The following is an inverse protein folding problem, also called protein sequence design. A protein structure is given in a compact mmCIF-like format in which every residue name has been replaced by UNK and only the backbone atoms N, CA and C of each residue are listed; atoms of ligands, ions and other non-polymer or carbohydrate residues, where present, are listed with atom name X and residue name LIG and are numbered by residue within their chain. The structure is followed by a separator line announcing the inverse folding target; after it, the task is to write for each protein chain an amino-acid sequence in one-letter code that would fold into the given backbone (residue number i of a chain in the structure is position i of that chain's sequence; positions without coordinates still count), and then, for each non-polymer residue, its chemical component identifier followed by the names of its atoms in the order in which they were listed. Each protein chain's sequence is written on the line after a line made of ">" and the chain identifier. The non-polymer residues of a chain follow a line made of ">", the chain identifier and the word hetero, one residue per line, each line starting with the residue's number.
data_IF_746545369964
#
_entry.id   IF_746545369964
#
_cell.length_a   1.000
_cell.length_b   1.000
_cell.length_c   1.000
_cell.angle_alpha   90.00
_cell.angle_beta   90.00
_cell.angle_gamma   90.00
#
_symmetry.space_group_name_H-M   'P 1'
#
loop_
_entity.id
_entity.type
_entity.pdbx_description
1 polymer ?
#
# COMPACT_ATOMS: atom_id res chain seq x y z
N UNK A 1 -32.58 29.50 -29.82
CA UNK A 1 -32.93 27.91 -29.36
C UNK A 1 -31.09 27.32 -29.21
N UNK A 2 -31.16 27.53 -27.71
CA UNK A 2 -29.95 27.09 -26.63
C UNK A 2 -29.03 25.52 -27.86
N UNK A 3 -28.07 25.69 -28.48
CA UNK A 3 -27.16 24.70 -29.64
C UNK A 3 -26.00 24.56 -29.30
N UNK A 4 -25.16 23.23 -29.13
CA UNK A 4 -24.07 23.51 -28.84
C UNK A 4 -23.52 23.69 -30.58
N UNK A 5 -22.90 24.52 -30.71
CA UNK A 5 -21.82 24.87 -31.64
C UNK A 5 -20.51 23.96 -32.31
N UNK A 6 -20.70 22.80 -32.48
CA UNK A 6 -20.17 21.79 -33.20
C UNK A 6 -18.77 21.76 -33.74
N UNK A 7 -19.03 23.46 -34.19
CA UNK A 7 -18.18 23.92 -35.59
C UNK A 7 -16.70 24.01 -34.99
N UNK A 8 -16.51 24.97 -33.77
CA UNK A 8 -15.70 25.20 -32.61
C UNK A 8 -14.68 24.10 -31.99
N UNK A 9 -14.97 23.23 -32.39
CA UNK A 9 -14.30 21.88 -32.28
C UNK A 9 -14.79 21.46 -30.55
N UNK A 10 -15.16 20.02 -30.62
CA UNK A 10 -15.81 19.22 -29.29
C UNK A 10 -14.61 19.01 -28.54
N UNK A 11 -14.30 20.41 -27.25
CA UNK A 11 -13.76 20.11 -26.28
C UNK A 11 -14.60 20.10 -25.44
N UNK A 12 -15.57 18.97 -25.32
CA UNK A 12 -16.29 18.40 -24.33
C UNK A 12 -15.45 18.44 -23.13
N UNK A 13 -14.55 17.45 -23.18
CA UNK A 13 -13.33 17.00 -22.31
C UNK A 13 -12.85 17.92 -21.57
N UNK A 14 -12.54 19.52 -21.81
CA UNK A 14 -12.14 20.58 -21.43
C UNK A 14 -13.03 21.44 -21.14
N UNK A 15 -14.15 22.08 -21.75
CA UNK A 15 -15.06 22.75 -21.45
C UNK A 15 -15.72 22.22 -20.00
N UNK A 16 -16.42 20.83 -19.89
CA UNK A 16 -17.43 20.58 -19.69
C UNK A 16 -18.68 20.96 -19.42
N UNK A 17 -19.06 21.28 -18.17
CA UNK A 17 -19.84 22.35 -18.21
C UNK A 17 -20.29 23.03 -18.45
N UNK A 18 -19.44 24.29 -19.03
CA UNK A 18 -18.81 25.98 -19.52
C UNK A 18 -19.39 25.29 -21.47
N UNK A 19 -20.24 24.70 -21.75
CA UNK A 19 -20.39 24.43 -23.19
C UNK A 19 -21.35 25.26 -24.13
N UNK A 20 -22.23 25.54 -22.82
CA UNK A 20 -22.89 26.89 -23.08
C UNK A 20 -23.27 27.84 -23.77
N UNK A 21 -23.34 28.28 -24.82
CA UNK A 21 -23.43 29.77 -25.59
C UNK A 21 -24.31 30.43 -25.50
N UNK A 22 -23.96 31.59 -24.88
CA UNK A 22 -24.99 32.60 -24.84
C UNK A 22 -26.01 32.56 -26.08
N UNK A 23 -26.92 33.63 -25.93
CA UNK A 23 -28.10 33.71 -26.71
C UNK A 23 -27.90 34.21 -28.36
N UNK A 24 -26.75 35.23 -28.45
CA UNK A 24 -26.18 35.12 -29.57
C UNK A 24 -25.19 34.19 -30.53
N UNK A 25 -25.31 32.85 -29.78
CA UNK A 25 -24.17 32.12 -30.37
C UNK A 25 -22.97 32.69 -30.60
N UNK A 26 -22.36 33.59 -30.15
CA UNK A 26 -20.84 33.86 -29.42
C UNK A 26 -20.16 32.93 -28.41
N UNK A 27 -19.21 32.60 -28.29
CA UNK A 27 -18.71 31.90 -26.70
C UNK A 27 -18.72 33.12 -25.91
N UNK A 28 -19.02 32.85 -24.97
CA UNK A 28 -19.49 34.08 -23.41
C UNK A 28 -17.83 34.40 -23.65
N UNK A 29 -17.25 35.58 -23.27
CA UNK A 29 -16.27 36.26 -22.75
C UNK A 29 -15.32 35.75 -22.15
N UNK A 30 -16.03 34.77 -21.21
CA UNK A 30 -15.04 33.80 -20.25
C UNK A 30 -14.25 32.59 -20.89
N UNK A 31 -14.80 32.15 -22.87
CA UNK A 31 -14.60 30.48 -23.17
C UNK A 31 -13.27 30.50 -23.01
N UNK A 32 -12.22 31.49 -23.73
CA UNK A 32 -11.19 31.27 -23.61
C UNK A 32 -10.44 30.66 -22.28
N UNK A 33 -11.01 31.38 -21.42
CA UNK A 33 -10.37 31.24 -19.64
C UNK A 33 -10.69 29.87 -19.31
N UNK A 34 -11.97 29.39 -19.53
CA UNK A 34 -12.35 28.45 -18.70
C UNK A 34 -11.56 27.63 -19.51
N UNK A 35 -11.39 27.39 -20.71
CA UNK A 35 -10.01 26.01 -21.72
C UNK A 35 -8.55 26.55 -20.54
N UNK A 36 -8.20 27.72 -20.51
CA UNK A 36 -7.25 27.85 -20.10
C UNK A 36 -7.05 27.53 -18.53
N UNK A 37 -8.38 27.31 -17.42
CA UNK A 37 -8.13 26.86 -15.90
C UNK A 37 -8.34 25.39 -16.57
N UNK A 38 -8.70 24.73 -17.44
CA UNK A 38 -9.26 23.32 -17.09
C UNK A 38 -7.87 22.55 -17.72
N UNK A 39 -7.05 23.05 -18.81
CA UNK A 39 -5.99 22.78 -19.12
C UNK A 39 -5.01 23.07 -18.70
N UNK A 40 -4.90 23.78 -17.77
CA UNK A 40 -3.43 23.91 -16.57
C UNK A 40 -3.74 23.21 -15.42
N UNK A 41 -5.31 23.02 -15.10
CA UNK A 41 -5.33 21.82 -14.45
C UNK A 41 -4.60 20.65 -14.50
N UNK A 42 -5.33 20.13 -15.73
CA UNK A 42 -5.09 18.44 -16.37
C UNK A 42 -3.55 18.66 -16.39
N UNK A 43 -3.10 20.02 -17.39
CA UNK A 43 -1.36 19.60 -17.48
C UNK A 43 -0.74 19.42 -15.98
N UNK A 44 -1.34 20.04 -15.08
CA UNK A 44 -0.17 20.25 -13.90
C UNK A 44 -0.60 18.88 -12.72
N UNK A 45 -1.62 18.46 -13.36
CA UNK A 45 -1.92 17.15 -12.61
C UNK A 45 -1.69 15.78 -13.07
N UNK A 46 -1.57 16.14 -14.81
CA UNK A 46 -0.45 15.02 -15.33
C UNK A 46 1.10 15.39 -14.87
N UNK A 47 1.70 16.27 -14.78
CA UNK A 47 2.71 16.73 -14.23
C UNK A 47 3.48 15.92 -12.78
N UNK A 48 2.31 15.88 -11.65
CA UNK A 48 2.50 15.51 -10.80
C UNK A 48 2.71 13.97 -10.68
N UNK A 49 1.90 13.65 -11.48
CA UNK A 49 1.50 12.08 -11.75
C UNK A 49 2.54 11.32 -12.04
N UNK A 50 3.09 12.10 -13.76
CA UNK A 50 4.40 11.88 -13.96
C UNK A 50 5.37 12.08 -13.17
N UNK A 51 5.71 13.04 -12.15
CA UNK A 51 7.04 12.46 -11.41
C UNK A 51 7.09 11.82 -10.08
N UNK A 52 6.00 11.24 -9.79
CA UNK A 52 5.52 10.04 -8.74
C UNK A 52 5.69 9.02 -9.76
N UNK A 53 5.42 8.76 -11.20
CA UNK A 53 5.66 8.05 -12.17
C UNK A 53 7.42 7.35 -12.18
N UNK A 54 8.21 8.45 -12.31
CA UNK A 54 9.58 8.68 -12.23
C UNK A 54 9.88 7.90 -10.84
N UNK A 55 9.08 8.41 -9.76
CA UNK A 55 10.39 8.30 -8.28
C UNK A 55 9.45 6.69 -8.49
N UNK A 56 9.02 6.33 -8.91
CA UNK A 56 8.17 4.57 -8.39
C UNK A 56 8.77 3.61 -8.91
N UNK A 57 9.77 3.99 -10.63
CA UNK A 57 10.17 3.17 -11.66
C UNK A 57 11.47 3.32 -10.83
N UNK A 58 12.29 4.27 -10.47
CA UNK A 58 13.66 4.21 -10.03
C UNK A 58 13.22 3.88 -8.14
N UNK A 59 12.89 3.61 -7.59
CA UNK A 59 12.84 3.28 -6.68
C UNK A 59 12.59 1.30 -6.90
N UNK A 60 11.53 1.13 -7.87
CA UNK A 60 11.34 -0.14 -7.95
C UNK A 60 12.59 -0.90 -9.21
N UNK A 61 13.26 -0.32 -9.59
CA UNK A 61 14.65 -0.22 -10.04
C UNK A 61 15.59 -0.39 -9.00
N UNK A 62 15.77 0.66 -8.47
CA UNK A 62 16.93 -0.10 -7.03
C UNK A 62 16.50 -1.06 -6.28
N UNK A 63 15.22 -1.19 -6.30
CA UNK A 63 14.60 -2.12 -5.36
C UNK A 63 14.85 -3.49 -6.21
N UNK A 64 15.27 -3.93 -7.18
CA UNK A 64 15.07 -4.98 -8.02
C UNK A 64 13.93 -5.69 -8.21
N UNK A 65 12.84 -4.67 -7.97
CA UNK A 65 11.18 -5.04 -8.37
C UNK A 65 10.30 -4.86 -9.05
N UNK A 66 10.91 -4.50 -10.00
CA UNK A 66 10.26 -3.76 -10.90
C UNK A 66 9.50 -5.17 -12.08
N UNK A 67 8.16 -5.01 -11.34
CA UNK A 67 7.02 -5.66 -12.04
C UNK A 67 5.95 -5.14 -13.16
N UNK A 68 5.71 -5.98 -14.15
CA UNK A 68 4.55 -5.16 -15.24
C UNK A 68 3.50 -4.04 -14.19
N UNK A 69 3.15 -4.96 -12.97
CA UNK A 69 2.54 -4.33 -12.11
C UNK A 69 2.63 -2.98 -11.96
N UNK A 70 3.61 -2.80 -11.56
CA UNK A 70 3.94 -1.18 -11.33
C UNK A 70 3.84 0.09 -12.75
N UNK A 71 4.51 -0.63 -13.61
CA UNK A 71 3.96 0.34 -14.95
C UNK A 71 2.03 0.10 -15.42
N UNK A 72 1.41 -0.57 -14.66
CA UNK A 72 0.05 -1.10 -15.08
C UNK A 72 -0.57 0.44 -13.55
N UNK A 73 -0.02 0.48 -12.60
CA UNK A 73 -0.27 1.22 -11.69
C UNK A 73 0.02 2.35 -11.55
N UNK A 74 0.91 2.63 -12.25
CA UNK A 74 1.62 3.65 -12.73
C UNK A 74 0.87 5.08 -13.55
N UNK A 75 0.59 3.96 -14.49
CA UNK A 75 -0.36 4.09 -16.22
C UNK A 75 -1.48 5.02 -15.39
N UNK A 76 -2.51 3.91 -15.00
CA UNK A 76 -3.44 3.75 -13.90
C UNK A 76 -3.63 5.56 -13.11
N UNK A 77 -2.33 5.13 -12.52
CA UNK A 77 -2.48 6.65 -11.40
C UNK A 77 -2.18 8.04 -12.20
N UNK A 78 -1.91 8.11 -13.67
CA UNK A 78 -1.24 9.43 -14.24
C UNK A 78 -2.62 9.91 -14.81
N UNK A 79 -3.46 8.61 -14.90
CA UNK A 79 -4.79 8.95 -16.26
C UNK A 79 -5.93 9.52 -14.88
N UNK A 80 -5.90 8.80 -13.81
CA UNK A 80 -6.65 9.11 -12.60
C UNK A 80 -6.51 10.33 -12.19
N UNK A 81 -4.96 10.42 -12.20
CA UNK A 81 -4.58 12.21 -11.28
C UNK A 81 -5.00 13.39 -12.00
N UNK A 82 -4.46 12.69 -13.72
CA UNK A 82 -4.88 13.76 -14.43
C UNK A 82 -6.59 14.37 -14.44
N UNK A 83 -7.05 13.29 -14.66
CA UNK A 83 -8.85 13.78 -14.68
C UNK A 83 -9.53 13.74 -13.41
N UNK A 84 -8.97 13.84 -12.34
CA UNK A 84 -9.54 14.35 -11.15
C UNK A 84 -9.17 15.63 -10.37
N UNK A 85 -7.66 16.03 -11.30
CA UNK A 85 -7.15 17.72 -11.50
C UNK A 85 -8.28 18.83 -12.74
N UNK A 86 -8.86 17.68 -13.51
CA UNK A 86 -9.88 18.31 -14.70
C UNK A 86 -11.44 19.03 -14.33
N UNK A 87 -11.57 17.46 -13.59
CA UNK A 87 -13.06 17.23 -12.78
C UNK A 87 -12.62 18.29 -11.69
N UNK A 88 -12.02 18.34 -10.78
CA UNK A 88 -12.35 19.76 -10.00
C UNK A 88 -11.83 21.20 -10.31
N UNK A 89 -11.13 21.19 -11.49
CA UNK A 89 -11.35 22.62 -11.83
C UNK A 89 -12.51 23.09 -12.72
N UNK A 90 -13.26 22.10 -12.79
CA UNK A 90 -14.52 22.32 -13.31
C UNK A 90 -15.62 23.14 -11.84
N UNK A 91 -15.54 22.63 -10.83
CA UNK A 91 -15.84 23.57 -9.48
C UNK A 91 -14.98 24.52 -9.32
N UNK A 92 -14.15 24.81 -9.58
CA UNK A 92 -13.43 26.25 -9.13
C UNK A 92 -13.75 27.20 -10.03
N UNK A 93 -13.68 26.77 -11.91
CA UNK A 93 -14.37 28.07 -12.40
C UNK A 93 -15.46 28.29 -12.37
N UNK A 94 -16.10 27.93 -11.08
CA UNK A 94 -17.87 27.98 -10.99
C UNK A 94 -17.57 29.13 -9.59
N UNK A 95 -16.33 29.20 -9.15
CA UNK A 95 -16.31 29.83 -7.80
C UNK A 95 -15.37 31.24 -7.99
N UNK A 96 -14.57 31.22 -8.70
CA UNK A 96 -13.93 32.46 -8.96
C UNK A 96 -13.37 32.59 -10.41
N UNK A 97 -13.13 33.84 -10.76
CA UNK A 97 -13.55 34.20 -12.23
C UNK A 97 -11.51 34.41 -12.11
N UNK A 98 -10.69 34.30 -11.71
CA UNK A 98 -9.13 34.32 -11.78
C UNK A 98 -8.73 33.12 -11.83
N UNK A 99 -7.52 32.56 -12.56
CA UNK A 99 -6.64 31.67 -12.24
C UNK A 99 -6.12 31.94 -11.26
N UNK A 100 -6.34 31.01 -10.48
CA UNK A 100 -5.75 31.04 -8.48
C UNK A 100 -4.12 30.55 -8.70
N UNK A 101 -3.23 31.12 -8.21
CA UNK A 101 -2.16 30.92 -8.42
C UNK A 101 -2.15 28.97 -7.68
N UNK A 102 -2.92 29.53 -6.41
CA UNK A 102 -3.29 27.73 -6.45
C UNK A 102 -3.92 26.70 -7.12
N UNK A 103 -4.31 27.07 -8.09
CA UNK A 103 -4.73 25.61 -9.24
C UNK A 103 -3.73 24.74 -9.63
N UNK A 104 -2.56 25.52 -10.39
CA UNK A 104 -1.35 24.37 -10.65
C UNK A 104 -0.67 23.24 -9.59
N UNK A 105 -0.99 24.05 -8.02
CA UNK A 105 -0.29 23.36 -7.01
C UNK A 105 -1.35 22.73 -6.66
N UNK A 106 -2.58 22.92 -6.50
CA UNK A 106 -3.88 21.76 -6.13
C UNK A 106 -3.45 20.59 -7.29
N UNK A 107 -3.39 20.72 -8.36
CA UNK A 107 -3.70 19.75 -9.52
C UNK A 107 -2.53 18.76 -9.39
N UNK A 108 -1.05 19.46 -9.62
CA UNK A 108 -0.06 19.15 -9.04
C UNK A 108 0.10 18.04 -7.79
N UNK A 109 -0.69 18.27 -7.09
CA UNK A 109 -1.05 17.40 -5.51
C UNK A 109 -1.96 16.71 -5.73
N UNK A 110 -3.24 16.46 -6.55
CA UNK A 110 -3.99 15.58 -7.30
C UNK A 110 -3.29 14.73 -8.17
N UNK A 111 -2.19 15.03 -8.82
CA UNK A 111 -1.88 14.36 -9.98
C UNK A 111 -0.61 13.33 -9.06
N UNK A 112 -0.30 14.20 -7.99
CA UNK A 112 0.80 12.98 -7.19
C UNK A 112 0.16 12.30 -6.24
N UNK A 113 -0.89 12.67 -5.65
CA UNK A 113 -1.95 11.67 -4.62
C UNK A 113 -3.29 11.80 -4.84
N UNK A 114 -3.52 10.50 -5.84
CA UNK A 114 -5.22 10.64 -6.53
C UNK A 114 -5.62 10.07 -5.49
N UNK A 115 -5.79 9.16 -4.74
CA UNK A 115 -6.36 8.88 -3.52
C UNK A 115 -6.66 9.31 -2.54
N UNK A 116 -5.77 10.72 -2.58
CA UNK A 116 -6.06 11.55 -0.79
C UNK A 116 -6.89 12.51 -1.67
N UNK A 117 -6.31 12.95 -3.27
CA UNK A 117 -7.64 14.14 -4.00
C UNK A 117 -8.68 13.77 -3.85
N UNK A 118 -9.15 12.15 -4.01
CA UNK A 118 -10.59 11.68 -4.31
C UNK A 118 -11.00 11.57 -2.75
N UNK A 119 -10.50 11.18 -1.87
CA UNK A 119 -11.08 11.74 -0.25
C UNK A 119 -11.46 12.62 0.01
N UNK A 120 -10.64 14.05 -0.57
CA UNK A 120 -11.05 15.43 -0.43
C UNK A 120 -12.63 15.57 -1.42
N UNK A 121 -12.42 15.34 -2.60
CA UNK A 121 -13.64 15.37 -3.28
C UNK A 121 -14.46 14.76 -2.53
N UNK A 122 -14.76 13.51 -1.92
CA UNK A 122 -15.72 12.64 -1.44
C UNK A 122 -16.00 13.63 -0.71
N UNK A 123 -15.56 14.00 0.63
CA UNK A 123 -15.75 14.82 1.59
C UNK A 123 -16.49 16.24 1.06
N UNK A 124 -15.97 16.94 0.27
CA UNK A 124 -16.46 17.93 -0.25
C UNK A 124 -17.99 18.19 -0.49
N UNK A 125 -18.12 17.01 -1.34
CA UNK A 125 -19.63 16.39 -2.31
C UNK A 125 -20.59 16.10 -1.33
N UNK A 126 -19.83 14.69 -0.18
CA UNK A 126 -20.54 14.52 1.12
C UNK A 126 -21.18 16.07 1.91
N UNK A 127 -20.39 16.46 2.02
CA UNK A 127 -21.02 18.20 2.89
C UNK A 127 -22.36 18.19 2.05
N UNK A 128 -21.97 18.29 1.00
CA UNK A 128 -22.95 19.68 -0.11
C UNK A 128 -24.53 18.54 -0.39
N UNK A 129 -24.47 17.02 -0.47
CA UNK A 129 -25.52 16.89 -0.33
C UNK A 129 -26.15 16.11 0.92
N UNK A 130 -25.41 16.28 1.87
CA UNK A 130 -26.29 15.77 3.36
C UNK A 130 -25.79 14.91 3.57
N UNK A 131 -24.72 13.88 3.17
CA UNK A 131 -24.72 12.89 3.39
C UNK A 131 -23.67 13.02 4.63
N UNK A 132 -24.45 12.60 5.83
CA UNK A 132 -23.67 12.73 7.18
C UNK A 132 -22.69 11.79 6.82
N UNK A 133 -21.21 12.08 7.72
CA UNK A 133 -20.53 11.56 7.28
C UNK A 133 -20.53 9.94 7.26
N UNK A 134 -20.08 9.31 6.22
CA UNK A 134 -20.06 7.43 6.61
C UNK A 134 -18.36 7.75 7.50
N UNK A 135 -18.76 7.36 8.47
CA UNK A 135 -17.61 6.74 9.17
C UNK A 135 -17.00 5.31 9.04
N UNK A 136 -15.93 5.57 8.56
CA UNK A 136 -15.30 4.44 7.37
C UNK A 136 -14.79 3.58 9.06
N UNK A 137 -15.17 2.71 9.54
CA UNK A 137 -14.65 2.35 10.88
C UNK A 137 -13.09 1.54 10.47
N UNK A 138 -12.65 1.57 9.75
CA UNK A 138 -11.23 0.67 9.20
C UNK A 138 -10.14 1.59 9.71
N UNK A 139 -9.48 1.47 10.68
CA UNK A 139 -8.28 2.07 11.26
C UNK A 139 -7.52 2.16 9.85
N UNK A 140 -6.69 2.84 9.13
CA UNK A 140 -5.61 2.87 8.60
C UNK A 140 -4.55 1.96 8.69
N UNK A 141 -3.48 1.50 8.03
CA UNK A 141 -2.57 1.62 7.88
C UNK A 141 -1.42 2.48 8.67
N UNK A 142 -1.05 3.46 7.95
CA UNK A 142 -0.60 4.91 8.42
C UNK A 142 -0.59 4.85 9.69
N UNK A 143 -1.41 4.80 10.61
CA UNK A 143 -1.50 5.01 12.11
C UNK A 143 -0.46 3.67 12.44
N UNK A 144 -0.32 3.02 12.07
CA UNK A 144 1.06 1.89 13.06
C UNK A 144 2.37 2.48 13.01
N UNK A 145 3.19 2.35 13.88
CA UNK A 145 4.12 2.86 14.23
C UNK A 145 5.49 2.17 12.79
N UNK A 146 6.10 3.06 12.49
CA UNK A 146 6.95 2.47 11.24
C UNK A 146 6.34 2.23 9.94
N UNK A 147 5.46 2.38 9.62
CA UNK A 147 4.81 2.13 8.84
C UNK A 147 5.01 3.30 7.64
N UNK A 148 5.71 2.89 6.46
CA UNK A 148 6.16 4.03 5.33
C UNK A 148 5.00 3.97 4.79
N UNK A 149 4.39 4.93 3.96
CA UNK A 149 3.72 5.20 2.59
C UNK A 149 4.48 4.01 1.28
N UNK A 150 5.70 3.56 1.63
CA UNK A 150 5.87 2.38 0.46
C UNK A 150 5.44 1.21 1.36
N UNK A 151 5.17 1.43 2.13
CA UNK A 151 5.10 0.40 2.76
C UNK A 151 3.97 -0.02 3.16
N UNK A 152 2.85 0.74 3.39
CA UNK A 152 1.16 0.61 2.83
C UNK A 152 0.86 0.25 1.65
N UNK A 153 1.65 1.20 1.16
CA UNK A 153 1.08 1.00 -0.40
C UNK A 153 1.29 -0.62 -1.08
N UNK A 154 2.38 -0.65 -0.84
CA UNK A 154 2.77 -2.72 -0.97
C UNK A 154 1.70 -3.16 -0.34
N UNK A 155 1.02 -3.58 0.99
CA UNK A 155 0.37 -3.89 1.82
C UNK A 155 -1.24 -3.59 0.79
N UNK A 156 -1.73 -2.02 0.75
CA UNK A 156 -3.22 -2.37 -0.06
C UNK A 156 -3.26 -2.91 -1.41
N UNK A 157 -1.50 -3.25 -2.17
CA UNK A 157 -1.63 -4.08 -3.42
C UNK A 157 -1.94 -5.56 -3.37
N UNK A 158 -1.13 -5.78 -1.95
CA UNK A 158 -1.90 -7.44 -1.81
C UNK A 158 -3.04 -7.63 -1.06
N UNK A 159 -3.90 -6.60 -0.78
CA UNK A 159 -5.17 -6.70 -0.27
C UNK A 159 -5.29 -6.63 0.89
N UNK A 160 -4.43 -6.11 1.90
CA UNK A 160 -4.27 -5.48 3.20
C UNK A 160 -4.56 -4.18 3.31
N UNK A 161 -6.22 -3.76 3.29
CA UNK A 161 -6.02 -2.53 3.44
C UNK A 161 -6.37 -1.63 5.09
N UNK A 162 -6.08 -2.57 6.03
CA UNK A 162 -6.46 -1.68 7.13
C UNK A 162 -5.56 -2.75 8.38
N UNK A 163 -5.64 -2.15 9.39
CA UNK A 163 -5.41 -2.49 10.93
C UNK A 163 -5.76 -3.98 11.02
N UNK A 164 -6.96 -4.10 11.16
CA UNK A 164 -7.81 -5.23 10.97
C UNK A 164 -7.37 -6.63 9.96
N UNK A 165 -7.29 -6.09 8.98
CA UNK A 165 -7.00 -7.22 7.76
C UNK A 165 -5.25 -7.66 8.36
N UNK A 166 -4.75 -6.76 8.96
CA UNK A 166 -3.39 -6.88 9.08
C UNK A 166 -3.22 -7.95 10.24
N UNK A 167 -4.01 -7.61 11.24
CA UNK A 167 -3.81 -8.13 12.74
C UNK A 167 -4.28 -10.01 12.34
N UNK A 168 -5.13 -10.14 11.35
CA UNK A 168 -5.34 -11.69 10.99
C UNK A 168 -4.80 -11.61 9.60
N UNK A 169 -4.00 -11.62 9.43
CA UNK A 169 -2.88 -12.45 8.22
C UNK A 169 -1.90 -13.46 9.14
N UNK A 170 -1.81 -14.08 7.94
CA UNK A 170 -0.62 -14.91 8.34
C UNK A 170 0.55 -14.90 8.29
N UNK A 171 1.71 -14.45 9.20
CA UNK A 171 3.26 -13.24 8.83
C UNK A 171 3.76 -14.13 7.44
N UNK A 172 3.58 -15.56 6.96
CA UNK A 172 4.26 -15.78 6.38
C UNK A 172 3.20 -15.56 4.93
N UNK A 173 2.14 -15.39 4.59
CA UNK A 173 1.84 -15.00 3.47
C UNK A 173 2.23 -14.14 3.13
N UNK A 174 2.29 -13.29 4.00
CA UNK A 174 2.56 -11.54 3.72
C UNK A 174 3.99 -11.53 3.35
N UNK A 175 5.09 -11.94 3.67
CA UNK A 175 6.04 -12.10 3.79
C UNK A 175 6.29 -12.39 2.16
N UNK A 176 5.49 -13.95 1.92
CA UNK A 176 6.13 -14.15 0.61
C UNK A 176 5.28 -13.16 -0.62
N UNK A 177 4.55 -12.30 -0.46
CA UNK A 177 3.76 -12.04 -1.70
C UNK A 177 4.00 -10.12 -1.39
N UNK A 178 4.84 -10.02 -0.01
CA UNK A 178 5.34 -8.88 0.19
C UNK A 178 7.14 -8.34 0.21
N UNK A 179 7.95 -9.93 0.17
CA UNK A 179 8.95 -9.38 0.38
C UNK A 179 9.27 -8.91 1.58
N UNK A 180 8.55 -8.65 2.63
CA UNK A 180 9.35 -8.16 3.73
C UNK A 180 9.73 -9.39 4.63
N UNK A 181 10.45 -8.64 5.24
CA UNK A 181 11.29 -9.49 6.59
C UNK A 181 10.27 -10.61 7.49
N UNK A 182 10.54 -11.25 8.09
CA UNK A 182 9.79 -12.05 9.41
C UNK A 182 9.35 -11.23 10.34
N UNK A 183 10.61 -10.55 10.42
CA UNK A 183 10.75 -9.37 11.82
C UNK A 183 9.46 -8.51 11.58
N UNK A 184 9.84 -7.36 9.72
CA UNK A 184 8.67 -6.17 9.89
C UNK A 184 7.60 -6.79 10.02
N UNK A 185 7.45 -8.09 9.75
CA UNK A 185 5.39 -8.23 9.19
C UNK A 185 4.97 -9.10 10.81
N UNK A 186 5.98 -9.58 11.65
CA UNK A 186 5.65 -9.62 12.84
C UNK A 186 5.29 -8.97 13.56
N UNK A 187 6.33 -7.57 13.35
CA UNK A 187 6.14 -6.40 14.28
C UNK A 187 4.71 -5.92 13.67
N UNK A 188 4.46 -5.85 12.69
CA UNK A 188 3.36 -4.76 12.40
C UNK A 188 1.67 -5.40 12.28
N UNK A 189 1.94 -6.85 12.44
CA UNK A 189 0.97 -7.61 13.12
C UNK A 189 1.03 -7.55 14.39
N UNK A 190 1.37 -7.42 15.27
CA UNK A 190 1.87 -7.80 16.37
C UNK A 190 0.97 -6.27 16.84
N UNK A 191 1.74 -5.14 16.65
CA UNK A 191 1.25 -4.19 16.27
C UNK A 191 -0.23 -3.61 15.96
N UNK A 192 -0.66 -3.88 15.01
CA UNK A 192 -2.19 -4.15 13.94
C UNK A 192 -3.40 -4.70 15.16
N UNK A 193 -2.67 -5.95 15.63
CA UNK A 193 -3.40 -7.05 16.95
C UNK A 193 -3.49 -5.84 17.98
N UNK A 194 -3.17 -5.12 18.88
CA UNK A 194 -2.69 -4.50 19.65
C UNK A 194 -3.80 -3.28 19.60
N UNK A 195 -3.64 -2.60 18.35
CA UNK A 195 -4.56 -1.62 18.24
C UNK A 195 -5.90 -2.06 17.60
N UNK A 196 -6.20 -3.18 17.17
CA UNK A 196 -7.11 -3.19 16.42
C UNK A 196 -8.31 -3.70 18.07
N UNK A 197 -7.50 -4.22 19.36
CA UNK A 197 -8.24 -4.02 20.54
C UNK A 197 -8.34 -2.77 21.13
N UNK A 198 -7.79 -1.97 20.93
CA UNK A 198 -7.57 -0.69 21.70
C UNK A 198 -8.89 0.59 20.82
N UNK A 199 -8.44 0.43 19.62
CA UNK A 199 -9.04 1.28 18.77
C UNK A 199 -8.37 2.70 18.98
N UNK A 200 -9.01 3.91 19.53
CA UNK A 200 -9.09 5.40 19.56
C UNK A 200 -8.22 5.39 21.04
N UNK A 201 -8.12 4.27 21.57
CA UNK A 201 -7.12 4.39 22.75
C UNK A 201 -5.82 3.88 22.92
N UNK A 202 -5.35 3.66 21.80
CA UNK A 202 -4.10 3.06 21.27
C UNK A 202 -3.10 3.76 21.10
N UNK A 203 -3.35 4.97 20.81
CA UNK A 203 -2.11 5.76 20.79
C UNK A 203 -1.82 6.70 22.46
N UNK A 204 -2.71 6.76 23.11
CA UNK A 204 -2.53 7.20 24.55
C UNK A 204 -2.03 6.24 25.28
N UNK A 205 -2.93 4.76 25.12
CA UNK A 205 -1.99 3.50 25.61
C UNK A 205 -0.58 3.56 25.22
N UNK A 206 0.16 4.08 24.16
CA UNK A 206 1.08 3.54 23.90
C UNK A 206 2.16 4.96 24.47
N UNK A 207 1.42 5.89 24.51
CA UNK A 207 2.38 7.12 25.06
C UNK A 207 2.33 6.48 26.61
N UNK A 208 1.79 5.94 27.14
CA UNK A 208 1.45 6.02 28.46
C UNK A 208 2.52 4.53 28.80
N UNK A 209 2.32 3.84 28.15
CA UNK A 209 3.18 2.31 28.68
C UNK A 209 4.55 2.10 27.90
N UNK A 210 4.41 2.84 27.20
CA UNK A 210 5.01 2.46 25.81
C UNK A 210 5.39 0.98 24.90
N UNK A 211 3.95 0.81 25.61
CA UNK A 211 3.98 -1.12 24.46
C UNK A 211 3.57 -0.70 23.37
N UNK A 212 4.13 -1.14 22.42
CA UNK A 212 3.56 -0.63 20.93
C UNK A 212 2.91 -1.85 20.26
N UNK A 213 3.09 -3.36 20.55
CA UNK A 213 2.32 -4.54 20.57
C UNK A 213 2.09 -5.66 20.83
N UNK A 214 1.10 -7.17 20.65
CA UNK A 214 1.15 -8.30 21.25
C UNK A 214 2.37 -8.92 21.52
N UNK A 215 3.48 -8.95 21.35
CA UNK A 215 4.53 -9.43 21.35
C UNK A 215 5.11 -8.61 22.89
N UNK A 216 5.31 -7.20 22.67
CA UNK A 216 6.07 -6.76 23.77
C UNK A 216 4.85 -7.20 25.30
N UNK A 217 3.63 -7.03 25.14
CA UNK A 217 2.02 -7.09 25.65
C UNK A 217 2.65 -8.67 26.47
N UNK A 218 2.93 -9.73 25.60
CA UNK A 218 3.36 -11.10 25.97
C UNK A 218 4.50 -11.67 26.68
N UNK A 219 5.95 -10.26 26.40
CA UNK A 219 6.71 -11.01 27.25
C UNK A 219 6.81 -10.17 28.35
N UNK A 220 5.84 -8.85 29.01
CA UNK A 220 5.55 -8.59 29.92
C UNK A 220 4.92 -9.53 31.17
N UNK A 221 3.82 -10.16 30.21
CA UNK A 221 3.18 -11.52 31.53
C UNK A 221 3.81 -12.32 31.46
N UNK A 222 4.89 -12.48 30.41
CA UNK A 222 5.69 -13.58 30.71
C UNK A 222 7.00 -13.59 32.20
N UNK A 223 7.23 -12.11 31.87
CA UNK A 223 8.11 -11.52 33.60
C UNK A 223 7.42 -12.02 34.61
N UNK A 224 6.15 -12.36 34.52
CA UNK A 224 5.14 -12.82 35.42
C UNK A 224 5.28 -10.92 36.42
N UNK A 225 5.13 -11.22 38.05
CA UNK A 225 4.49 -9.68 38.65
C UNK A 225 5.40 -9.06 38.87
N UNK A 226 5.68 -7.46 38.52
CA UNK A 226 6.47 -6.81 38.57
C UNK A 226 6.93 -6.31 40.17
N UNK A 227 7.32 -6.94 40.80
CA UNK A 227 7.60 -6.93 42.41
C UNK A 227 6.06 -7.32 42.86
N UNK A 228 5.23 -6.38 43.62
CA UNK A 228 4.44 -7.03 44.51
C UNK A 228 3.11 -6.72 43.62
N UNK A 229 2.89 -6.28 42.61
CA UNK A 229 1.96 -5.78 41.24
C UNK A 229 1.55 -6.85 40.29
N UNK A 230 0.59 -7.30 39.87
CA UNK A 230 0.28 -8.05 38.93
C UNK A 230 0.61 -6.91 37.33
N UNK A 231 0.67 -7.43 36.51
CA UNK A 231 1.15 -7.03 35.34
C UNK A 231 -0.29 -6.50 34.72
N UNK A 232 -1.37 -6.69 35.30
CA UNK A 232 -2.88 -6.04 34.88
C UNK A 232 -2.94 -5.03 35.74
N UNK A 233 -2.44 -4.84 36.76
CA UNK A 233 -2.51 -3.36 37.98
C UNK A 233 -1.24 -2.77 37.65
N UNK A 234 -0.37 -3.17 37.10
CA UNK A 234 0.54 -2.39 36.44
C UNK A 234 0.18 -1.07 35.56
N UNK A 235 -0.49 -1.97 34.48
CA UNK A 235 -0.87 -1.18 33.30
C UNK A 235 -2.28 -0.34 33.54
N UNK A 236 -2.61 -1.00 34.24
CA UNK A 236 -3.72 -0.12 35.27
C UNK A 236 -3.72 1.21 35.72
N UNK A 237 -2.29 0.72 36.74
CA UNK A 237 -1.93 2.28 37.08
C UNK A 237 -1.35 3.02 36.41
N UNK A 238 -0.51 2.37 35.51
CA UNK A 238 0.36 2.94 34.59
C UNK A 238 -0.43 4.29 33.67
N UNK A 239 -2.00 3.99 32.96
CA UNK A 239 -2.72 4.47 32.54
C UNK A 239 -3.79 5.18 33.04
N UNK A 240 -3.60 5.31 34.48
CA UNK A 240 -4.78 6.34 35.65
C UNK A 240 -6.09 5.97 35.33
N UNK A 241 -5.84 3.82 35.44
CA UNK A 241 -7.47 3.14 35.68
C UNK A 241 -8.00 3.50 34.64
N UNK A 242 -7.57 4.27 33.68
CA UNK A 242 -8.67 4.91 32.40
C UNK A 242 -9.69 3.61 31.77
N UNK A 243 -8.68 2.30 31.00
CA UNK A 243 -9.00 1.43 30.42
C UNK A 243 -8.84 -0.26 31.17
N UNK A 244 -9.03 -0.16 32.23
CA UNK A 244 -8.86 -1.37 32.82
C UNK A 244 -9.13 -2.63 32.54
N UNK A 245 -10.90 -2.09 31.83
CA UNK A 245 -11.78 -3.88 31.33
C UNK A 245 -11.51 -4.06 30.11
N UNK A 246 -10.50 -3.13 29.28
CA UNK A 246 -9.84 -3.14 28.01
C UNK A 246 -8.24 -3.86 28.03
N UNK A 247 -7.65 -3.12 29.31
CA UNK A 247 -6.37 -4.26 29.74
C UNK A 247 -6.59 -5.44 29.90
N UNK A 248 -7.69 -6.22 30.76
CA UNK A 248 -8.02 -7.19 31.09
C UNK A 248 -8.25 -8.17 30.38
N UNK A 249 -8.90 -7.70 29.34
CA UNK A 249 -9.48 -8.51 27.97
C UNK A 249 -8.15 -8.81 27.32
N UNK A 250 -7.27 -7.61 27.35
CA UNK A 250 -5.52 -8.22 26.24
C UNK A 250 -5.12 -8.96 27.41
N UNK A 251 -4.99 -9.18 28.45
CA UNK A 251 -3.88 -9.83 28.94
C UNK A 251 -4.51 -11.38 28.53
N UNK A 252 -5.81 -11.56 28.71
CA UNK A 252 -6.65 -12.65 28.71
C UNK A 252 -6.39 -13.55 27.34
N UNK A 253 -6.50 -12.15 26.28
CA UNK A 253 -6.40 -12.97 25.09
C UNK A 253 -5.01 -12.53 24.34
N UNK A 254 -3.54 -12.65 24.59
CA UNK A 254 -2.45 -12.65 24.46
C UNK A 254 -2.21 -13.79 24.92
N UNK A 255 -2.96 -15.11 25.30
CA UNK A 255 -1.91 -16.22 25.30
C UNK A 255 -2.28 -16.81 23.68
N UNK A 256 -3.64 -16.68 23.13
CA UNK A 256 -3.88 -17.04 21.75
C UNK A 256 -2.96 -16.31 20.92
N UNK A 257 -2.49 -14.94 20.93
CA UNK A 257 -1.58 -14.39 20.36
C UNK A 257 -0.70 -15.39 20.20
N UNK A 258 0.01 -15.69 21.10
CA UNK A 258 1.13 -16.51 21.56
C UNK A 258 1.30 -17.92 20.85
N UNK A 259 0.21 -18.31 21.21
CA UNK A 259 -0.19 -19.69 20.53
C UNK A 259 -0.41 -19.22 18.97
N UNK A 260 -0.73 -18.07 18.55
CA UNK A 260 -1.01 -18.34 16.95
C UNK A 260 0.54 -17.57 16.12
N UNK A 261 1.60 -16.83 17.38
CA UNK A 261 2.76 -16.09 16.66
C UNK A 261 3.80 -17.45 16.52
N UNK A 262 3.92 -18.31 17.83
CA UNK A 262 4.65 -19.52 17.77
C UNK A 262 4.05 -20.91 16.93
N UNK A 263 3.10 -21.01 16.13
CA UNK A 263 2.70 -21.87 15.12
C UNK A 263 3.90 -21.99 14.11
N UNK A 264 4.13 -22.86 14.29
CA UNK A 264 5.46 -22.97 13.20
C UNK A 264 4.58 -23.11 11.75
N UNK A 265 5.91 -22.10 11.00
CA UNK A 265 5.75 -22.35 9.22
C UNK A 265 5.30 -23.59 8.46
N UNK A 266 6.08 -25.02 9.48
CA UNK A 266 5.84 -26.32 8.60
C UNK A 266 4.67 -26.59 8.48
N UNK A 267 3.79 -26.37 9.04
CA UNK A 267 2.60 -27.12 9.72
C UNK A 267 1.45 -26.23 8.90
N UNK A 268 1.88 -25.18 7.72
CA UNK A 268 0.88 -24.97 6.73
C UNK A 268 0.98 -25.66 5.44
N UNK A 269 -0.11 -26.28 4.92
CA UNK A 269 0.17 -27.18 3.51
C UNK A 269 -0.14 -26.21 2.28
N UNK A 270 -0.17 -24.86 2.62
CA UNK A 270 -0.68 -23.65 1.91
C UNK A 270 0.26 -23.50 1.77
N UNK A 271 1.15 -22.82 2.32
CA UNK A 271 2.76 -22.24 2.43
C UNK A 271 3.57 -23.04 1.74
N UNK A 272 3.87 -24.43 2.16
CA UNK A 272 4.61 -25.21 0.95
C UNK A 272 4.17 -25.34 -0.06
N UNK A 273 2.75 -25.58 -0.63
CA UNK A 273 2.82 -25.09 -1.86
C UNK A 273 2.76 -23.60 -2.83
N UNK A 274 2.63 -22.92 -1.71
CA UNK A 274 2.78 -21.00 -2.44
C UNK A 274 4.82 -21.07 -2.86
N UNK A 275 5.51 -21.75 -1.94
CA UNK A 275 6.74 -21.72 -2.32
C UNK A 275 7.03 -22.58 -3.03
N UNK A 276 6.46 -23.06 -3.82
CA UNK A 276 6.81 -24.18 -4.63
C UNK A 276 6.22 -23.59 -5.79
N UNK A 277 4.88 -22.83 -6.24
CA UNK A 277 4.31 -22.31 -6.91
C UNK A 277 4.89 -20.80 -7.43
N UNK A 278 6.06 -19.78 -6.53
CA UNK A 278 6.25 -19.05 -6.01
C UNK A 278 7.90 -19.53 -6.94
N UNK A 279 8.58 -20.22 -6.43
CA UNK A 279 9.76 -20.55 -7.06
C UNK A 279 9.33 -21.24 -8.52
N UNK A 280 8.69 -21.98 -8.76
CA UNK A 280 8.23 -22.50 -10.62
C UNK A 280 7.88 -20.86 -11.32
N UNK A 281 7.49 -20.16 -10.61
CA UNK A 281 6.83 -18.89 -11.07
C UNK A 281 7.81 -17.61 -11.45
N UNK A 282 9.09 -18.11 -10.71
CA UNK A 282 10.71 -17.39 -10.92
C UNK A 282 11.36 -17.51 -11.79
N UNK A 283 11.16 -19.63 -11.49
CA UNK A 283 12.25 -20.01 -12.64
C UNK A 283 11.66 -20.11 -14.38
N UNK A 284 9.98 -19.33 -14.59
CA UNK A 284 9.32 -19.22 -15.85
C UNK A 284 9.79 -17.92 -16.09
N UNK A 285 10.43 -17.03 -14.79
CA UNK A 285 10.64 -15.44 -14.96
C UNK A 285 12.06 -15.70 -15.80
N UNK A 286 12.93 -16.44 -15.48
CA UNK A 286 14.61 -16.71 -16.11
C UNK A 286 14.90 -16.15 -14.53
N UNK A 287 14.53 -15.61 -13.07
CA UNK A 287 15.29 -15.13 -11.86
C UNK A 287 15.95 -16.61 -11.81
N UNK A 288 16.93 -17.40 -12.14
CA UNK A 288 17.39 -18.64 -11.48
C UNK A 288 18.16 -18.49 -9.91
N UNK A 289 18.27 -17.33 -9.37
CA UNK A 289 19.12 -16.92 -8.17
C UNK A 289 17.97 -16.95 -7.38
N UNK A 290 16.86 -16.48 -7.25
CA UNK A 290 15.47 -16.19 -6.92
C UNK A 290 14.69 -17.43 -7.17
N UNK A 291 14.95 -18.36 -7.41
CA UNK A 291 14.28 -19.35 -7.41
C UNK A 291 14.82 -20.39 -6.78
N UNK A 292 16.10 -20.77 -7.06
CA UNK A 292 16.83 -21.58 -5.86
C UNK A 292 16.62 -21.32 -4.71
N UNK A 293 16.69 -20.01 -4.63
CA UNK A 293 16.89 -19.23 -2.93
C UNK A 293 14.98 -20.05 -2.35
N UNK A 294 14.01 -19.71 -2.92
CA UNK A 294 13.13 -19.58 -2.66
C UNK A 294 12.25 -21.35 -2.63
N UNK A 295 13.04 -22.38 -3.24
CA UNK A 295 13.29 -24.03 -3.77
C UNK A 295 13.57 -24.54 -2.62
N UNK A 296 14.85 -23.53 -1.95
CA UNK A 296 15.83 -24.30 -0.70
C UNK A 296 14.79 -24.07 0.51
N UNK A 297 13.76 -22.73 0.60
CA UNK A 297 13.45 -22.93 1.20
C UNK A 297 12.53 -23.75 1.18
N UNK A 298 10.99 -24.27 0.46
CA UNK A 298 10.35 -25.36 0.08
C UNK A 298 11.25 -26.79 1.20
N UNK A 299 12.66 -26.76 0.71
CA UNK A 299 13.11 -28.26 0.90
C UNK A 299 12.99 -28.29 2.00
N UNK A 300 13.26 -27.17 2.53
CA UNK A 300 13.70 -27.60 4.49
C UNK A 300 12.23 -27.17 5.32
N UNK A 301 11.02 -27.28 4.50
CA UNK A 301 9.65 -27.74 5.61
C UNK A 301 8.81 -29.04 5.15
N UNK A 302 9.48 -29.29 3.89
CA UNK A 302 8.85 -30.95 3.12
C UNK A 302 9.67 -32.66 3.91
N UNK A 303 9.01 -33.44 4.12
CA UNK A 303 9.51 -34.75 3.79
C UNK A 303 10.82 -34.56 3.17
N UNK A 304 11.73 -35.21 2.80
CA UNK A 304 13.07 -34.94 2.23
C UNK A 304 12.36 -36.07 1.04
N UNK A 305 11.87 -37.04 1.65
CA UNK A 305 11.43 -38.50 0.46
C UNK A 305 10.18 -38.38 -0.02
N UNK A 306 9.27 -37.01 -0.13
CA UNK A 306 8.30 -36.86 -0.97
C UNK A 306 8.78 -36.41 -2.52
N UNK A 307 7.95 -36.33 -3.43
CA UNK A 307 7.94 -36.50 -4.39
C UNK A 307 8.23 -34.88 -5.06
N UNK A 308 7.13 -33.84 -4.25
CA UNK A 308 8.09 -32.46 -4.63
C UNK A 308 9.23 -32.54 -3.74
N UNK A 309 9.67 -32.84 -3.26
CA UNK A 309 11.21 -32.53 -2.91
C UNK A 309 11.82 -33.22 -3.61
N UNK A 310 11.76 -34.18 -4.26
CA UNK A 310 13.05 -35.05 -5.13
C UNK A 310 12.68 -33.96 -6.51
N UNK A 311 11.45 -33.54 -7.22
CA UNK A 311 11.39 -32.86 -8.54
C UNK A 311 11.96 -31.45 -8.32
N UNK A 312 12.10 -30.64 -6.65
CA UNK A 312 13.07 -29.64 -6.59
C UNK A 312 14.07 -29.78 -6.31
N UNK A 313 14.80 -30.76 -6.06
CA UNK A 313 15.88 -30.94 -5.99
C UNK A 313 16.59 -31.01 -7.23
N UNK A 314 15.55 -31.39 -8.17
CA UNK A 314 16.06 -31.53 -9.93
C UNK A 314 16.02 -30.37 -10.09
N UNK A 315 15.29 -29.77 -9.87
CA UNK A 315 15.21 -28.23 -10.36
C UNK A 315 16.67 -26.85 -10.36
N UNK A 316 16.78 -27.07 -9.04
CA UNK A 316 17.89 -26.49 -8.26
C UNK A 316 19.04 -27.10 -9.29
N UNK A 317 19.17 -28.36 -9.37
CA UNK A 317 20.79 -29.30 -10.09
C UNK A 317 20.76 -28.42 -11.17
N UNK A 318 19.70 -28.36 -12.29
CA UNK A 318 19.36 -28.06 -13.34
C UNK A 318 19.77 -26.53 -13.60
N UNK A 319 19.20 -25.56 -12.28
CA UNK A 319 19.52 -24.41 -12.66
C UNK A 319 21.01 -23.81 -12.07
N UNK A 320 21.52 -24.42 -11.18
CA UNK A 320 22.44 -24.54 -10.92
C UNK A 320 23.60 -24.55 -11.90
N UNK A 321 23.59 -25.72 -12.77
CA UNK A 321 24.26 -25.95 -14.28
C UNK A 321 24.32 -24.49 -15.00
N UNK A 322 23.13 -24.54 -15.29
CA UNK A 322 22.73 -23.33 -16.40
C UNK A 322 23.28 -21.93 -16.51
N UNK A 323 23.54 -21.87 -14.41
CA UNK A 323 24.79 -20.37 -14.10
C UNK A 323 25.49 -20.56 -13.91
N UNK A 324 26.93 -22.10 -14.21
CA UNK A 324 28.03 -21.99 -14.40
C UNK A 324 28.56 -22.27 -15.73
N UNK A 325 27.45 -21.88 -16.97
CA UNK A 325 27.81 -22.27 -18.17
C UNK A 325 27.77 -20.89 -19.10
N UNK A 326 28.69 -19.80 -18.18
CA UNK A 326 29.09 -18.70 -18.78
C UNK A 326 30.22 -18.76 -18.04
N UNK A 327 31.69 -19.72 -18.00
CA UNK A 327 32.78 -19.08 -17.78
C UNK A 327 33.12 -18.48 -18.90
N UNK A 328 33.35 -17.04 -18.57
CA UNK A 328 34.21 -16.41 -19.38
C UNK A 328 35.21 -16.75 -20.17
N UNK A 329 35.50 -17.31 -21.70
CA UNK A 329 36.17 -17.64 -22.69
C UNK A 329 36.60 -16.19 -23.87
N UNK A 330 37.97 -15.90 -23.40
CA UNK A 330 39.02 -15.71 -23.56
C UNK A 330 38.46 -14.12 -24.99
N UNK A 331 38.71 -13.40 -23.78
CA UNK A 331 40.08 -12.12 -24.47
C UNK A 331 41.73 -12.58 -23.68
N UNK A 332 42.16 -12.80 -25.07
CA UNK A 332 43.83 -13.08 -24.71
C UNK A 332 44.12 -12.59 -25.97
N UNK A 333 45.27 -12.12 -26.06
CA UNK A 333 45.66 -10.37 -27.04
C UNK A 333 46.40 -10.81 -28.07
N UNK A 334 46.49 -10.55 -29.34
CA UNK A 334 47.44 -10.39 -30.38
C UNK A 334 47.60 -11.96 -31.31
N UNK A 335 48.32 -11.89 -32.49
CA UNK A 335 48.34 -10.96 -33.34
C UNK A 335 48.58 -12.31 -34.87
N UNK A 336 49.14 -12.11 -36.06
CA UNK A 336 50.17 -10.88 -36.17
C UNK A 336 49.58 -9.86 -36.79
#
# INVERSE_FOLDING_TARGET
>A
MWGVDYSKGANFLLLGPYMLFGPDGRPDHDYYQHIAVSLTAFQFGFLGAYVYLIGDLVRAYFILDLTPQVFVASTIRVITGSLLALVTSFMTGYMSKEVNISLPLISFFFGYFPETALILIQKKVAGWIGLGETKYHAIPLSRLPGMSYAHETRLIREGYDNVENLATVRPLDLMLRTGFTHRQVRQWIAQAWLYSHMREDYEEFVKQTGITGADELAELLDKGNVGSTTPEEYLSAATGDKYTHKIAALCRLVGKWKERADRPLSLSPQYTRALFDKGQALKAKGDTKGAIEVFQRFLALVPPDSDDAKQVKEWIAKLGKSGRSTPNTGDEPGKP
#
